data_IF_766177071901
#
_entry.id   IF_766177071901
#
_cell.length_a   1.000
_cell.length_b   1.000
_cell.length_c   1.000
_cell.angle_alpha   90.00
_cell.angle_beta   90.00
_cell.angle_gamma   90.00
#
_symmetry.space_group_name_H-M   'P 1'
#
loop_
_entity.id
_entity.type
_entity.pdbx_description
1 polymer ?
#
# COMPACT_ATOMS: atom_id res chain seq x y z
N UNK A 1 -8.04 -9.54 -0.02
CA UNK A 1 -7.13 -10.41 -0.23
C UNK A 1 -5.90 -9.24 -1.16
N UNK A 2 -5.98 -8.55 -2.25
CA UNK A 2 -4.87 -8.77 -2.81
C UNK A 2 -4.03 -7.17 -2.10
N UNK A 3 -5.22 -6.69 -1.13
CA UNK A 3 -4.11 -5.34 -0.28
C UNK A 3 -3.64 -5.61 0.54
N UNK A 4 -3.74 -7.37 1.10
CA UNK A 4 -2.81 -7.42 1.85
C UNK A 4 -1.74 -8.38 1.67
N UNK A 5 -1.85 -9.09 0.79
CA UNK A 5 -0.93 -10.45 0.13
C UNK A 5 0.11 -9.28 -1.00
N UNK A 6 -0.34 -8.32 -1.51
CA UNK A 6 0.00 -7.52 -2.77
C UNK A 6 -0.37 -8.22 -3.96
N UNK A 7 0.14 -8.05 -5.24
CA UNK A 7 -0.58 -8.60 -6.17
C UNK A 7 0.91 -7.95 -7.32
N UNK A 8 1.47 -8.91 -8.11
CA UNK A 8 2.42 -8.55 -9.27
C UNK A 8 1.99 -9.62 -10.26
N UNK A 9 2.28 -8.33 -11.39
CA UNK A 9 1.77 -9.58 -13.21
C UNK A 9 2.30 -8.62 -14.32
N UNK A 10 2.67 -9.65 -15.63
CA UNK A 10 3.25 -8.91 -16.37
C UNK A 10 2.42 -9.59 -17.78
N UNK A 11 1.66 -8.98 -18.28
CA UNK A 11 1.06 -9.37 -19.39
C UNK A 11 1.88 -8.83 -20.44
N UNK A 12 1.52 -9.14 -22.02
CA UNK A 12 1.35 -8.27 -23.43
C UNK A 12 0.51 -7.11 -22.96
N UNK A 13 1.53 -5.88 -22.90
CA UNK A 13 1.08 -4.66 -23.18
C UNK A 13 0.42 -4.21 -21.89
N UNK A 14 0.39 -5.12 -21.00
CA UNK A 14 -0.23 -4.43 -19.21
C UNK A 14 1.04 -4.81 -18.32
N UNK A 15 1.11 -4.16 -16.99
CA UNK A 15 1.43 -4.82 -15.99
C UNK A 15 0.66 -4.23 -14.75
N UNK A 16 0.98 -5.01 -13.54
CA UNK A 16 0.35 -4.80 -12.99
C UNK A 16 1.21 -4.56 -11.06
N UNK A 17 1.12 -3.89 -10.58
CA UNK A 17 2.35 -4.07 -9.01
C UNK A 17 1.08 -3.71 -8.01
N UNK A 18 1.01 -4.15 -7.07
CA UNK A 18 0.16 -3.78 -5.68
C UNK A 18 1.01 -4.43 -4.90
N UNK A 19 1.36 -3.25 -3.74
CA UNK A 19 2.13 -2.96 -2.99
C UNK A 19 1.07 -4.36 -1.53
N UNK A 20 1.71 -4.58 -0.85
CA UNK A 20 0.53 -4.71 0.51
C UNK A 20 0.82 -3.70 1.58
N UNK A 21 -0.40 -4.03 2.41
CA UNK A 21 -0.99 -3.33 3.53
C UNK A 21 -1.33 -3.84 4.25
N UNK A 22 -1.22 -3.11 5.56
CA UNK A 22 -1.48 -3.28 6.78
C UNK A 22 -2.83 -3.87 7.08
N UNK A 23 -3.22 -5.25 7.25
CA UNK A 23 -4.75 -6.16 8.14
C UNK A 23 -5.48 -4.63 8.99
N UNK A 24 -4.77 -4.22 9.79
CA UNK A 24 -5.80 -3.72 11.09
C UNK A 24 -5.77 -2.36 10.19
N UNK A 25 -5.07 -1.86 8.84
CA UNK A 25 -6.00 -0.52 8.57
C UNK A 25 -6.49 -0.86 7.51
N UNK A 26 -6.61 -2.19 6.79
CA UNK A 26 -7.66 -2.14 5.93
C UNK A 26 -8.82 -2.62 6.44
N UNK A 27 -8.73 -2.78 7.60
CA UNK A 27 -9.75 -3.34 8.72
C UNK A 27 -10.48 -2.59 8.92
N UNK A 28 -9.80 -1.36 9.55
CA UNK A 28 -10.51 0.32 9.87
C UNK A 28 -11.08 0.91 8.76
N UNK A 29 -10.49 1.00 7.48
CA UNK A 29 -11.54 1.21 6.89
C UNK A 29 -12.69 0.62 5.86
N UNK A 30 -12.79 -0.57 6.46
CA UNK A 30 -14.02 -1.12 5.71
C UNK A 30 -14.82 -1.15 7.08
N UNK A 31 -14.78 -1.04 8.26
CA UNK A 31 -15.64 -0.50 9.46
C UNK A 31 -16.34 1.16 9.05
N UNK A 32 -15.17 1.79 8.71
CA UNK A 32 -15.72 3.52 8.12
C UNK A 32 -16.73 3.25 7.26
N UNK A 33 -16.17 2.69 6.15
CA UNK A 33 -17.23 2.59 4.88
C UNK A 33 -18.33 1.47 5.47
N UNK A 34 -18.22 1.17 6.33
CA UNK A 34 -20.05 0.36 6.98
C UNK A 34 -20.94 1.46 7.56
N UNK A 35 -19.67 2.39 8.48
CA UNK A 35 -20.65 3.36 8.71
C UNK A 35 -21.22 4.35 8.39
N UNK A 36 -20.44 4.59 6.76
CA UNK A 36 -20.98 5.71 5.66
C UNK A 36 -19.70 6.79 6.11
N UNK A 37 -18.81 6.75 6.58
CA UNK A 37 -17.74 7.45 6.96
C UNK A 37 -16.49 7.18 5.97
N UNK A 38 -16.26 8.48 5.82
CA UNK A 38 -14.26 8.50 4.47
C UNK A 38 -13.51 7.57 4.76
N UNK A 39 -12.87 6.80 4.34
CA UNK A 39 -11.67 6.03 4.08
C UNK A 39 -10.84 7.03 4.42
N UNK A 40 -9.69 6.20 5.22
CA UNK A 40 -8.26 7.29 4.85
C UNK A 40 -7.15 6.46 4.17
N UNK A 41 -5.89 7.35 3.90
CA UNK A 41 -5.40 6.58 3.23
C UNK A 41 -3.95 5.96 4.02
N UNK A 42 -3.99 4.61 3.27
CA UNK A 42 -2.76 3.90 3.58
C UNK A 42 -1.47 4.00 2.83
N UNK A 43 -0.57 3.71 3.75
CA UNK A 43 0.59 3.96 3.06
C UNK A 43 1.04 1.83 2.92
N UNK A 44 1.87 1.64 2.03
CA UNK A 44 2.42 0.18 2.14
C UNK A 44 3.16 -0.50 3.44
N UNK A 45 2.84 -1.50 3.58
CA UNK A 45 3.16 -1.85 5.15
C UNK A 45 3.66 -3.62 4.70
N UNK A 46 4.49 -4.04 5.28
CA UNK A 46 5.47 -4.88 4.90
C UNK A 46 5.19 -6.34 6.68
N UNK A 47 4.77 -6.93 6.89
CA UNK A 47 5.22 -8.06 8.49
C UNK A 47 6.35 -8.28 8.61
N UNK A 48 6.76 -7.83 9.55
CA UNK A 48 8.10 -8.68 10.03
C UNK A 48 8.82 -7.39 9.34
N UNK A 49 8.68 -6.50 8.00
CA UNK A 49 10.23 -6.16 7.79
C UNK A 49 10.21 -4.25 8.74
N UNK A 50 11.79 -3.98 9.03
CA UNK A 50 11.82 -3.38 10.16
C UNK A 50 13.05 -1.87 9.45
N UNK A 51 12.84 -1.93 8.41
CA UNK A 51 13.46 -0.57 8.05
C UNK A 51 12.46 0.81 7.83
N UNK A 52 12.54 1.25 6.81
CA UNK A 52 11.68 2.57 6.35
C UNK A 52 10.58 2.14 5.27
N UNK A 53 9.42 2.77 4.77
CA UNK A 53 9.44 2.88 3.79
C UNK A 53 8.23 4.34 3.84
N UNK A 54 9.05 5.19 2.98
CA UNK A 54 8.69 6.74 2.82
C UNK A 54 8.57 7.18 1.96
N UNK A 55 7.09 8.15 1.54
CA UNK A 55 6.70 8.19 0.72
C UNK A 55 7.41 9.93 -0.17
N UNK A 56 7.66 9.21 -1.39
CA UNK A 56 8.40 10.28 -1.96
C UNK A 56 7.44 11.13 -2.94
N UNK A 57 7.74 12.95 -2.86
CA UNK A 57 7.65 13.56 -3.45
C UNK A 57 7.80 14.15 -4.94
N UNK A 58 7.19 13.25 -5.42
CA UNK A 58 7.25 12.56 -7.34
C UNK A 58 6.19 13.88 -7.13
N UNK A 59 5.59 14.35 -8.57
CA UNK A 59 5.25 15.59 -9.23
C UNK A 59 4.13 14.47 -10.75
N UNK A 60 4.70 13.07 -10.73
CA UNK A 60 4.02 12.47 -11.58
C UNK A 60 2.72 11.42 -11.05
N UNK A 61 1.48 11.90 -11.65
CA UNK A 61 0.43 11.08 -11.38
C UNK A 61 0.34 9.81 -10.51
N UNK A 62 0.70 9.28 -9.13
CA UNK A 62 1.13 8.17 -8.20
C UNK A 62 1.99 8.60 -7.18
N UNK A 63 1.72 7.90 -5.54
CA UNK A 63 2.66 8.13 -4.67
C UNK A 63 3.70 7.20 -4.88
N UNK A 64 4.90 7.83 -4.98
CA UNK A 64 5.89 7.22 -4.76
C UNK A 64 6.62 6.71 -3.38
N UNK A 65 7.52 5.74 -3.48
CA UNK A 65 8.37 5.52 -2.14
C UNK A 65 9.29 5.07 -2.07
N UNK A 66 10.51 5.67 -1.40
CA UNK A 66 11.56 5.13 -1.16
C UNK A 66 11.63 4.18 -0.18
N UNK A 67 12.42 2.73 -0.07
CA UNK A 67 12.29 1.63 1.12
C UNK A 67 13.98 1.41 1.20
N UNK A 68 14.13 1.86 2.97
CA UNK A 68 15.52 1.49 3.42
C UNK A 68 15.62 0.56 4.42
N UNK A 69 16.85 0.25 4.05
CA UNK A 69 16.75 -1.33 5.49
C UNK A 69 17.64 -0.11 6.41
N UNK A 70 17.40 -0.91 7.47
CA UNK A 70 17.97 -0.28 8.76
C UNK A 70 19.81 -0.92 8.67
N UNK A 71 20.53 0.40 9.16
CA UNK A 71 22.24 0.25 8.59
C UNK A 71 22.51 -0.59 9.97
#
# INVERSE_FOLDING_TARGET
MVLVNGGEGIGTGWSTYVPNYNPRDIAANIRQLLKGDTRQPMDPWYKGFSGTIEKSATKKAGAGYTVSWLN
#
